data_IF_643163360513
#
_entry.id   IF_643163360513
#
_cell.length_a   1.000
_cell.length_b   1.000
_cell.length_c   1.000
_cell.angle_alpha   90.00
_cell.angle_beta   90.00
_cell.angle_gamma   90.00
#
_symmetry.space_group_name_H-M   'P 1'
#
loop_
_entity.id
_entity.type
_entity.pdbx_description
1 polymer ?
#
# COMPACT_ATOMS: atom_id res chain seq x y z
N UNK A 1 -3.95 -4.89 19.57
CA UNK A 1 -4.49 -4.26 17.88
C UNK A 1 -5.27 -3.07 17.97
N UNK A 2 -4.60 -2.12 17.29
CA UNK A 2 -5.07 -1.28 17.13
C UNK A 2 -5.47 -0.65 15.79
N UNK A 3 -7.06 -0.51 15.46
CA UNK A 3 -7.52 0.23 14.32
C UNK A 3 -6.56 1.50 13.58
N UNK A 4 -5.93 0.89 13.06
CA UNK A 4 -5.15 1.82 12.16
C UNK A 4 -6.27 2.35 11.30
N UNK A 5 -6.80 3.57 11.13
CA UNK A 5 -8.26 4.24 10.48
C UNK A 5 -7.51 4.55 8.82
N UNK A 6 -5.98 5.16 9.36
CA UNK A 6 -5.35 5.72 7.85
C UNK A 6 -3.85 4.97 7.73
N UNK A 7 -3.47 4.64 6.43
CA UNK A 7 -2.11 4.42 6.74
C UNK A 7 -0.95 5.14 6.87
N UNK A 8 0.31 4.60 7.57
CA UNK A 8 1.67 5.74 8.33
C UNK A 8 2.70 4.66 7.82
N UNK A 9 3.70 4.96 8.16
CA UNK A 9 4.78 4.17 8.22
C UNK A 9 5.00 3.35 9.85
N UNK A 10 5.54 2.28 9.05
CA UNK A 10 5.48 0.98 10.06
C UNK A 10 3.61 0.33 9.95
N UNK A 11 3.00 0.59 8.84
CA UNK A 11 1.84 -0.04 8.68
C UNK A 11 1.98 -0.87 7.93
N UNK A 12 1.09 -2.17 7.91
CA UNK A 12 1.19 -2.86 7.43
C UNK A 12 -0.18 -3.44 6.83
N UNK A 13 0.09 -3.01 5.37
CA UNK A 13 -1.38 -2.96 4.14
C UNK A 13 -1.65 -3.82 3.76
N UNK A 14 -2.60 -4.50 3.15
CA UNK A 14 -3.23 -5.25 2.27
C UNK A 14 -4.39 -4.42 1.22
N UNK A 15 -3.07 -4.53 0.46
CA UNK A 15 -4.26 -4.14 -1.12
C UNK A 15 -4.60 -5.58 -1.93
N UNK A 16 -5.69 -5.04 -3.05
CA UNK A 16 -5.98 -5.74 -3.70
C UNK A 16 -6.38 -4.76 -5.46
N UNK A 17 -5.71 -5.66 -6.61
CA UNK A 17 -5.77 -5.19 -7.89
C UNK A 17 -7.05 -5.42 -8.08
N UNK A 18 -7.62 -4.15 -8.37
CA UNK A 18 -9.39 -4.33 -8.91
C UNK A 18 -9.57 -5.29 -10.35
N UNK A 19 -8.38 -5.05 -10.88
CA UNK A 19 -8.77 -5.78 -12.23
C UNK A 19 -8.74 -6.91 -12.41
N UNK A 20 -7.88 -7.24 -11.26
CA UNK A 20 -7.51 -8.77 -11.53
C UNK A 20 -7.74 -10.31 -10.26
N UNK A 21 -8.04 -8.89 -9.53
CA UNK A 21 -8.40 -9.51 -8.22
C UNK A 21 -7.60 -10.05 -6.89
N UNK A 22 -5.94 -9.65 -7.77
CA UNK A 22 -5.25 -10.51 -6.64
C UNK A 22 -4.80 -9.34 -5.26
N UNK A 23 -4.43 -10.57 -4.42
CA UNK A 23 -4.22 -9.61 -3.42
C UNK A 23 -2.95 -9.72 -2.62
N UNK A 24 -2.25 -8.30 -2.59
CA UNK A 24 -0.71 -7.96 -2.23
C UNK A 24 -0.95 -7.68 -0.55
N UNK A 25 0.01 -7.87 -0.18
CA UNK A 25 0.53 -7.54 1.69
C UNK A 25 2.06 -6.73 1.92
N UNK A 26 1.74 -5.61 2.34
CA UNK A 26 3.03 -4.58 1.92
C UNK A 26 2.97 -4.21 3.44
N UNK A 27 4.59 -3.73 4.08
CA UNK A 27 4.54 -2.90 5.34
C UNK A 27 5.23 -1.49 4.60
N UNK A 28 4.66 -0.78 5.29
CA UNK A 28 4.85 0.36 4.44
C UNK A 28 6.33 0.95 5.45
N UNK A 29 7.42 1.39 5.15
CA UNK A 29 8.69 1.33 5.88
C UNK A 29 9.41 3.02 5.13
N UNK A 30 10.20 3.54 6.14
CA UNK A 30 10.82 4.57 5.44
C UNK A 30 12.37 3.28 4.45
N UNK A 31 12.52 4.90 3.21
CA UNK A 31 13.19 4.47 2.21
C UNK A 31 14.85 3.92 2.56
N UNK A 32 15.04 3.93 3.94
CA UNK A 32 16.62 3.21 4.11
C UNK A 32 16.26 1.85 4.73
N UNK A 33 14.82 1.54 4.78
CA UNK A 33 14.69 0.07 5.39
C UNK A 33 13.81 -0.65 4.61
N UNK A 34 13.56 0.11 2.94
CA UNK A 34 12.89 -0.58 2.54
C UNK A 34 13.33 -2.22 1.60
N UNK A 35 12.77 -3.11 1.53
CA UNK A 35 13.62 -4.60 1.25
C UNK A 35 12.16 -5.12 0.40
N UNK A 36 11.91 -4.61 -0.93
CA UNK A 36 10.68 -5.82 -1.93
C UNK A 36 11.01 -7.20 -1.59
N UNK A 37 12.29 -7.91 -1.42
CA UNK A 37 12.19 -8.97 -0.97
C UNK A 37 11.64 -9.54 0.47
N UNK A 38 11.51 -8.59 1.27
CA UNK A 38 10.83 -9.12 2.57
C UNK A 38 8.88 -8.00 2.53
N UNK A 39 8.72 -7.96 1.22
CA UNK A 39 7.27 -6.98 1.32
C UNK A 39 7.38 -5.65 1.74
N UNK A 40 8.43 -5.25 2.04
CA UNK A 40 8.63 -3.62 2.39
C UNK A 40 8.99 -2.65 1.48
N UNK A 41 7.98 -1.76 1.59
CA UNK A 41 7.83 -0.63 0.11
C UNK A 41 8.14 0.51 1.07
N UNK A 42 8.97 1.61 0.52
CA UNK A 42 9.06 2.04 1.20
C UNK A 42 8.37 3.73 0.78
N UNK A 43 7.80 4.75 1.85
CA UNK A 43 7.23 5.54 1.81
C UNK A 43 6.88 6.53 0.57
N UNK A 44 8.50 6.39 -0.21
CA UNK A 44 8.37 7.34 -1.17
C UNK A 44 8.42 6.93 -2.60
N UNK A 45 8.16 5.62 -2.61
CA UNK A 45 7.41 5.15 -4.09
C UNK A 45 6.62 5.59 -4.14
N UNK A 46 6.39 4.77 -5.56
CA UNK A 46 4.89 5.53 -6.08
C UNK A 46 3.78 5.00 -5.45
N UNK A 47 3.71 3.33 -4.97
CA UNK A 47 2.81 2.77 -4.47
C UNK A 47 2.62 3.60 -3.18
N UNK A 48 3.91 3.77 -2.17
CA UNK A 48 3.76 3.80 -0.57
C UNK A 48 3.45 5.63 -0.86
N UNK A 49 3.57 6.24 -1.92
CA UNK A 49 2.82 7.37 -1.56
C UNK A 49 1.36 7.61 -1.94
N UNK A 50 1.03 6.81 -2.46
CA UNK A 50 -0.39 6.52 -3.26
C UNK A 50 -1.16 6.16 -1.62
N UNK A 51 -0.53 5.11 -1.19
CA UNK A 51 -1.48 5.03 0.15
C UNK A 51 -1.27 5.60 1.37
N UNK A 52 -0.02 6.31 1.86
CA UNK A 52 -0.03 6.64 3.00
C UNK A 52 -0.87 7.79 2.88
N UNK A 53 -1.51 7.81 4.22
CA UNK A 53 -2.90 8.51 4.95
C UNK A 53 -3.69 8.47 4.06
N UNK A 54 -4.10 7.51 3.13
CA UNK A 54 -5.21 6.62 2.62
C UNK A 54 -6.09 6.14 3.20
N UNK A 55 -7.46 5.70 3.31
CA UNK A 55 -8.04 4.81 4.56
C UNK A 55 -8.11 3.26 4.29
N UNK A 56 -8.97 2.90 4.91
CA UNK A 56 -9.62 1.17 4.80
C UNK A 56 -10.45 1.16 3.76
N UNK A 57 -10.71 0.52 2.88
CA UNK A 57 -11.68 0.63 1.72
C UNK A 57 -11.08 1.74 0.61
N UNK A 58 -10.09 2.65 0.61
CA UNK A 58 -9.94 3.35 -0.41
C UNK A 58 -9.77 2.83 -1.78
N UNK A 59 -9.82 3.19 -2.45
CA UNK A 59 -9.37 2.87 -3.84
C UNK A 59 -8.43 4.02 -4.33
N UNK A 60 -6.36 2.99 -4.69
CA UNK A 60 -5.92 4.01 -5.15
C UNK A 60 -5.98 3.68 -6.82
N UNK A 61 -5.17 5.19 -7.44
CA UNK A 61 -5.06 4.80 -8.69
C UNK A 61 -3.76 5.50 -9.35
N UNK A 62 -2.37 4.44 -9.44
CA UNK A 62 -1.48 4.56 -9.81
C UNK A 62 -1.14 4.84 -11.03
N UNK A 63 -0.29 5.51 -11.50
CA UNK A 63 -0.62 5.85 -13.29
C UNK A 63 1.22 4.88 -13.54
N UNK A 64 1.17 4.07 -14.11
CA UNK A 64 2.45 3.48 -14.83
C UNK A 64 2.48 3.92 -16.25
N UNK A 65 3.70 3.96 -16.82
CA UNK A 65 3.67 3.73 -18.42
C UNK A 65 2.84 2.64 -19.21
N UNK A 66 2.57 1.57 -19.10
CA UNK A 66 1.63 0.82 -19.60
C UNK A 66 0.00 0.77 -19.21
N UNK A 67 -0.26 1.99 -18.45
CA UNK A 67 -1.93 1.86 -17.85
C UNK A 67 -1.88 2.56 -16.84
N UNK A 68 -3.24 2.72 -15.98
CA UNK A 68 -4.00 2.72 -14.49
C UNK A 68 -3.77 1.55 -13.79
N UNK A 69 -3.39 1.22 -13.24
CA UNK A 69 -2.94 0.55 -11.99
C UNK A 69 -4.38 0.70 -11.03
N UNK A 70 -5.38 0.13 -10.60
CA UNK A 70 -5.73 0.37 -9.50
C UNK A 70 -6.22 -0.46 -8.17
N UNK A 71 -5.59 -0.27 -7.12
CA UNK A 71 -5.41 -1.26 -5.72
C UNK A 71 -6.52 -0.90 -5.09
N UNK A 72 -7.00 -1.54 -4.10
CA UNK A 72 -8.22 -1.22 -2.90
C UNK A 72 -7.44 -1.98 -2.02
N UNK A 73 -7.48 -1.08 -0.82
CA UNK A 73 -7.00 -1.18 0.47
C UNK A 73 -8.19 -2.03 1.38
N UNK A 74 -7.61 -3.42 1.24
CA UNK A 74 -8.47 -4.13 2.02
C UNK A 74 -8.85 -4.04 3.90
N UNK A 75 -7.48 -3.89 3.58
CA UNK A 75 -7.06 -3.97 5.70
C UNK A 75 -5.87 -2.98 6.02
N UNK A 76 -6.01 -2.49 7.51
CA UNK A 76 -4.32 -1.50 7.74
C UNK A 76 -4.43 -2.50 9.29
N UNK A 77 -2.55 -2.85 9.59
CA UNK A 77 -2.44 -3.75 10.72
C UNK A 77 -1.26 -2.51 11.13
N UNK A 78 -0.70 -2.49 12.35
CA UNK A 78 0.52 -1.87 13.09
C UNK A 78 0.65 -3.01 14.27
#
# INVERSE_FOLDING_TARGET
DVDVKTVSVGSTVKLEDVDSGSQFEYTIVGSVEADPAKNKISNESPVGKAILGSAINSVIEITVPMGTIKYKILEIKK
#
